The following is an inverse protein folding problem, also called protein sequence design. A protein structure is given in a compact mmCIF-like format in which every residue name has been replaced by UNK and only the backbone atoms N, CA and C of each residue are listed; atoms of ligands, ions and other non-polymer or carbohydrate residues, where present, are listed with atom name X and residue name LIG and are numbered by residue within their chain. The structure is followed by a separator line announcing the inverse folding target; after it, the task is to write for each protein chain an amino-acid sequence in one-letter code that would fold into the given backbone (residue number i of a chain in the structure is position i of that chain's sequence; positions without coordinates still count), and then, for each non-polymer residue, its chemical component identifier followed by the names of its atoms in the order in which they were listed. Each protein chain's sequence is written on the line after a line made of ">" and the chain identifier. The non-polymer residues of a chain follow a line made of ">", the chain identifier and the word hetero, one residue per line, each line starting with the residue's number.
data_IF_370046681675
#
_entry.id   IF_370046681675
#
_cell.length_a   1.000
_cell.length_b   1.000
_cell.length_c   1.000
_cell.angle_alpha   90.00
_cell.angle_beta   90.00
_cell.angle_gamma   90.00
#
_symmetry.space_group_name_H-M   'P 1'
#
loop_
_entity.id
_entity.type
_entity.pdbx_description
1 polymer ?
#
# COMPACT_ATOMS: atom_id res chain seq x y z
N UNK A 1 21.60 7.62 -2.90
CA UNK A 1 21.62 7.12 -4.22
C UNK A 1 20.46 6.31 -4.45
N UNK A 2 19.68 5.72 -5.24
CA UNK A 2 18.60 4.71 -5.75
C UNK A 2 19.79 4.17 -6.19
N UNK A 3 19.90 2.84 -5.69
CA UNK A 3 20.35 2.17 -6.45
C UNK A 3 19.94 1.97 -8.23
N UNK A 4 21.18 1.82 -9.08
CA UNK A 4 20.81 1.49 -10.61
C UNK A 4 20.10 0.45 -10.56
N UNK A 5 18.34 0.30 -10.37
CA UNK A 5 17.77 -1.02 -10.93
C UNK A 5 17.53 -0.84 -12.20
N UNK A 6 19.50 -1.50 -12.60
CA UNK A 6 18.68 -2.01 -14.02
C UNK A 6 18.19 -3.63 -13.76
N UNK A 7 18.03 -4.26 -13.08
CA UNK A 7 16.53 -5.24 -13.01
C UNK A 7 15.61 -5.11 -12.26
N UNK A 8 14.42 -5.73 -12.35
CA UNK A 8 13.45 -5.88 -11.71
C UNK A 8 13.39 -5.87 -10.16
N UNK A 9 13.30 -5.11 -9.20
CA UNK A 9 12.92 -4.85 -7.83
C UNK A 9 11.97 -4.64 -7.32
N UNK A 10 11.84 -5.72 -6.43
CA UNK A 10 10.33 -5.61 -5.61
C UNK A 10 10.96 -5.66 -4.02
N UNK A 11 10.23 -4.81 -3.27
CA UNK A 11 10.17 -4.65 -1.73
C UNK A 11 9.24 -4.26 -0.91
N UNK A 12 9.25 -4.85 0.30
CA UNK A 12 7.71 -4.10 0.66
C UNK A 12 7.59 -2.77 0.78
N UNK A 13 6.26 -2.14 0.76
CA UNK A 13 5.86 -0.93 0.77
C UNK A 13 5.53 -0.83 2.60
N UNK A 14 6.07 0.56 2.85
CA UNK A 14 6.48 0.48 4.42
C UNK A 14 4.65 1.20 5.17
N UNK A 15 4.51 2.19 4.56
CA UNK A 15 3.10 2.77 4.84
C UNK A 15 2.19 1.51 4.83
N UNK A 16 0.96 1.21 5.58
CA UNK A 16 -0.09 1.08 5.24
C UNK A 16 -1.14 1.49 4.15
N UNK A 17 -1.11 1.05 3.30
CA UNK A 17 -1.39 1.21 1.82
C UNK A 17 -3.37 0.97 1.96
N UNK A 18 -4.18 2.20 1.17
CA UNK A 18 -5.51 1.19 0.89
C UNK A 18 -6.07 2.36 -0.44
N UNK A 19 -7.00 1.13 -0.81
CA UNK A 19 -7.37 1.70 -2.27
C UNK A 19 -8.65 2.05 -2.32
N UNK A 20 -9.63 3.19 -2.47
CA UNK A 20 -10.51 3.54 -2.59
C UNK A 20 -11.25 3.22 -4.35
N UNK A 21 -12.29 2.54 -4.00
CA UNK A 21 -13.06 2.22 -5.42
C UNK A 21 -14.82 2.11 -4.67
N UNK A 22 -15.80 2.98 -5.27
CA UNK A 22 -17.01 2.72 -5.50
C UNK A 22 -17.33 2.92 -3.83
N UNK A 23 -16.73 3.66 -3.49
CA UNK A 23 -17.24 4.38 -1.63
C UNK A 23 -16.73 3.03 -1.01
N UNK A 24 -16.08 2.02 -1.17
CA UNK A 24 -15.41 1.42 -0.09
C UNK A 24 -13.79 1.37 -0.34
N UNK A 25 -13.23 0.96 0.45
CA UNK A 25 -11.71 0.20 0.61
C UNK A 25 -11.57 -1.15 0.06
N UNK A 26 -11.32 -1.46 -0.95
CA UNK A 26 -11.00 -2.55 -1.30
C UNK A 26 -10.04 -3.74 -1.49
N UNK A 27 -8.83 -2.16 -1.07
CA UNK A 27 -7.30 -2.56 -0.24
C UNK A 27 -7.29 -1.90 0.77
N UNK A 28 -6.85 -2.34 2.10
CA UNK A 28 -6.25 -2.03 3.03
C UNK A 28 -5.02 -2.64 4.04
N UNK A 29 -4.21 -2.63 3.23
CA UNK A 29 -2.91 -3.35 4.20
C UNK A 29 -1.94 -2.47 4.89
N UNK A 30 -0.91 -3.57 5.37
CA UNK A 30 0.44 -2.95 5.39
C UNK A 30 1.24 -3.87 4.69
N UNK A 31 0.64 -5.11 4.00
CA UNK A 31 1.73 -6.12 3.43
C UNK A 31 1.88 -5.96 1.63
N UNK A 32 1.37 -4.71 1.49
CA UNK A 32 1.55 -3.91 0.27
C UNK A 32 3.50 -4.05 -0.64
N UNK A 33 3.45 -4.47 -1.31
CA UNK A 33 4.79 -3.93 -2.46
C UNK A 33 5.01 -3.29 -3.38
N UNK A 34 6.28 -2.70 -3.11
CA UNK A 34 6.67 -1.82 -4.44
C UNK A 34 7.29 -2.15 -5.36
N UNK A 35 6.84 -2.54 -6.61
CA UNK A 35 7.42 -3.27 -7.94
C UNK A 35 8.08 -2.49 -8.79
N UNK A 36 9.35 -2.13 -9.02
CA UNK A 36 10.12 -1.09 -10.71
C UNK A 36 9.46 -2.43 -11.40
N UNK A 37 8.44 -1.75 -12.50
CA UNK A 37 8.50 -2.39 -14.06
C UNK A 37 9.37 -1.51 -14.86
N UNK A 38 9.63 -0.49 -14.23
CA UNK A 38 10.79 0.76 -15.04
C UNK A 38 11.28 1.23 -13.86
N UNK A 39 12.54 2.22 -14.52
CA UNK A 39 13.20 2.74 -13.46
C UNK A 39 13.11 3.71 -12.86
N UNK A 40 11.74 4.48 -13.08
CA UNK A 40 11.21 5.99 -12.89
C UNK A 40 10.87 5.77 -11.82
N UNK A 41 9.75 4.77 -11.40
CA UNK A 41 8.84 4.89 -9.83
C UNK A 41 8.40 3.03 -10.24
N UNK A 42 7.94 3.44 -8.80
CA UNK A 42 7.38 1.85 -8.53
C UNK A 42 5.61 1.68 -9.10
N UNK A 43 5.15 0.47 -8.64
CA UNK A 43 4.19 0.19 -8.46
C UNK A 43 3.86 -0.11 -7.65
N UNK A 44 2.48 -0.24 -6.84
CA UNK A 44 1.80 -0.95 -5.91
C UNK A 44 0.73 -2.27 -6.18
N UNK A 45 1.64 -3.77 -5.31
CA UNK A 45 1.44 -4.91 -5.72
C UNK A 45 0.76 -5.29 -4.40
N UNK A 46 -0.07 -6.02 -4.28
CA UNK A 46 -0.91 -6.43 -3.35
C UNK A 46 -0.67 -8.10 -3.09
N UNK A 47 -0.72 -8.97 -2.09
CA UNK A 47 -1.01 -10.09 -1.28
C UNK A 47 -2.31 -10.07 -2.09
N UNK A 48 -2.86 -11.29 -2.86
CA UNK A 48 -3.98 -11.36 -3.49
C UNK A 48 -5.51 -11.84 -2.49
N UNK A 49 -4.85 -12.68 -1.61
CA UNK A 49 -5.53 -12.51 -0.14
C UNK A 49 -6.18 -11.33 0.48
N UNK A 50 -5.54 -10.09 0.37
CA UNK A 50 -6.02 -8.59 0.67
C UNK A 50 -7.03 -8.23 0.13
N UNK A 51 -7.33 -9.02 -1.42
CA UNK A 51 -8.32 -8.43 -2.04
C UNK A 51 -9.36 -9.46 -2.29
N UNK A 52 -10.80 -9.55 -1.51
CA UNK A 52 -11.90 -10.20 -1.89
C UNK A 52 -12.22 -10.22 -3.06
N UNK A 53 -12.35 -11.51 -3.27
CA UNK A 53 -13.11 -12.02 -4.43
C UNK A 53 -14.34 -11.71 -4.41
N UNK A 54 -15.48 -11.12 -4.16
CA UNK A 54 -16.66 -10.26 -4.05
C UNK A 54 -16.21 -9.14 -4.68
N UNK A 55 -15.11 -8.49 -4.83
CA UNK A 55 -14.91 -7.58 -5.65
C UNK A 55 -14.33 -7.83 -7.33
N UNK A 56 -14.13 -9.18 -7.49
CA UNK A 56 -13.57 -9.41 -8.78
C UNK A 56 -14.70 -10.29 -9.24
N UNK A 57 -14.50 -9.47 -11.10
CA UNK A 57 -15.36 -10.64 -12.25
C UNK A 57 -14.18 -10.53 -12.66
N UNK A 58 -14.51 -11.93 -13.66
CA UNK A 58 -13.99 -12.69 -14.67
C UNK A 58 -13.92 -11.44 -15.86
N UNK A 59 -12.80 -10.70 -16.21
CA UNK A 59 -13.06 -10.01 -17.58
C UNK A 59 -13.73 -10.35 -18.76
N UNK A 60 -14.46 -10.03 -19.30
CA UNK A 60 -15.60 -10.19 -21.20
C UNK A 60 -14.38 -10.37 -22.08
N UNK A 61 -14.09 -11.36 -22.15
CA UNK A 61 -13.46 -11.92 -23.47
C UNK A 61 -12.49 -13.26 -23.26
N UNK A 62 -11.86 -13.78 -24.09
CA UNK A 62 -10.39 -14.58 -23.79
C UNK A 62 -9.31 -14.26 -22.81
N UNK A 63 -8.93 -14.87 -22.12
CA UNK A 63 -8.02 -13.86 -20.99
C UNK A 63 -6.74 -13.46 -21.81
N UNK A 64 -6.21 -12.98 -21.66
CA UNK A 64 -4.76 -12.66 -22.07
C UNK A 64 -4.26 -13.49 -21.46
N UNK A 65 -3.93 -14.79 -21.24
CA UNK A 65 -3.19 -16.06 -20.71
C UNK A 65 -2.01 -16.78 -21.19
N UNK A 66 -0.77 -16.10 -20.86
CA UNK A 66 0.11 -17.21 -21.29
C UNK A 66 0.07 -18.20 -20.36
N UNK A 67 -0.62 -18.20 -18.97
CA UNK A 67 -0.17 -19.11 -17.93
C UNK A 67 -0.39 -18.25 -17.07
N UNK A 68 0.65 -16.94 -16.95
CA UNK A 68 1.53 -16.69 -15.57
C UNK A 68 0.59 -15.40 -15.20
N UNK A 69 -0.37 -14.90 -15.74
CA UNK A 69 -1.39 -13.91 -15.21
C UNK A 69 -2.51 -13.76 -15.41
N UNK A 70 -3.61 -13.45 -14.89
CA UNK A 70 -5.13 -13.25 -15.42
C UNK A 70 -5.55 -12.11 -15.22
N UNK A 71 -7.05 -11.34 -16.10
CA UNK A 71 -7.27 -9.79 -15.63
C UNK A 71 -9.00 -10.07 -15.35
N UNK A 72 -9.22 -9.30 -14.15
CA UNK A 72 -10.30 -9.24 -13.47
C UNK A 72 -10.99 -7.86 -14.16
N UNK A 73 -12.27 -7.78 -14.16
CA UNK A 73 -12.61 -6.35 -13.60
C UNK A 73 -12.97 -5.81 -12.44
N UNK A 74 -12.71 -4.76 -11.51
CA UNK A 74 -13.02 -3.89 -10.35
C UNK A 74 -14.38 -4.08 -10.43
N UNK A 75 -15.49 -4.53 -9.37
CA UNK A 75 -17.02 -4.19 -9.09
C UNK A 75 -17.05 -3.93 -7.68
N UNK A 76 -17.66 -2.55 -7.23
CA UNK A 76 -18.57 -2.72 -6.02
C UNK A 76 -19.62 -2.16 -6.64
N UNK A 77 -20.56 -2.90 -5.82
CA UNK A 77 -22.24 -2.33 -6.28
C UNK A 77 -22.16 -2.15 -7.65
N UNK A 78 -22.82 -1.05 -8.16
CA UNK A 78 -23.08 -0.90 -9.99
C UNK A 78 -21.56 -0.53 -10.44
N UNK A 79 -20.43 -0.02 -9.54
CA UNK A 79 -19.31 0.56 -10.17
C UNK A 79 -18.93 -0.93 -10.98
N UNK A 80 -18.07 -0.30 -12.21
CA UNK A 80 -17.24 -1.24 -12.47
C UNK A 80 -15.97 -1.07 -13.59
N UNK A 81 -15.00 -1.43 -13.17
CA UNK A 81 -13.40 -1.29 -13.84
C UNK A 81 -13.17 -2.01 -14.45
N UNK A 82 -13.51 -2.08 -15.90
CA UNK A 82 -12.92 -3.04 -16.62
C UNK A 82 -11.37 -3.64 -17.10
N UNK A 83 -10.97 -4.92 -16.71
CA UNK A 83 -10.12 -5.06 -16.71
C UNK A 83 -8.55 -4.64 -15.68
N UNK A 84 -9.07 -4.04 -14.67
CA UNK A 84 -8.47 -3.25 -14.02
C UNK A 84 -7.79 -4.45 -12.83
N UNK A 85 -7.80 -5.30 -12.90
CA UNK A 85 -7.17 -5.93 -11.80
C UNK A 85 -6.02 -7.18 -12.04
N UNK A 86 -5.30 -7.45 -12.38
CA UNK A 86 -4.09 -8.40 -12.63
C UNK A 86 -3.49 -9.25 -11.18
N UNK A 87 -3.89 -10.70 -11.04
CA UNK A 87 -3.50 -11.45 -10.61
C UNK A 87 -2.41 -12.36 -11.55
N UNK A 88 -1.23 -12.31 -10.53
CA UNK A 88 0.08 -13.43 -11.29
C UNK A 88 0.15 -14.53 -10.50
N UNK A 89 0.00 -15.77 -11.41
CA UNK A 89 0.53 -17.31 -11.11
C UNK A 89 1.71 -17.62 -10.82
N UNK A 90 2.76 -16.58 -11.52
CA UNK A 90 4.13 -16.77 -11.28
C UNK A 90 5.37 -16.47 -11.06
N UNK A 91 6.46 -16.60 -11.13
CA UNK A 91 7.53 -15.47 -11.10
C UNK A 91 7.65 -14.83 -9.82
N UNK A 92 8.55 -13.81 -9.38
CA UNK A 92 8.66 -13.26 -8.01
C UNK A 92 7.92 -12.30 -7.62
N UNK A 93 6.48 -12.18 -8.38
CA UNK A 93 5.44 -11.52 -7.75
C UNK A 93 3.87 -12.69 -7.97
N UNK A 94 4.04 -14.28 -7.75
CA UNK A 94 3.26 -14.67 -7.56
C UNK A 94 2.54 -14.65 -6.76
N UNK A 95 1.48 -14.85 -6.12
CA UNK A 95 0.33 -14.64 -5.65
C UNK A 95 -0.13 -13.30 -5.04
N UNK A 96 0.46 -12.40 -5.95
CA UNK A 96 0.31 -11.03 -5.92
C UNK A 96 -0.53 -10.35 -6.48
N UNK A 97 -1.41 -9.50 -6.51
CA UNK A 97 -2.57 -8.51 -7.47
C UNK A 97 -1.97 -7.32 -7.56
N UNK A 98 -2.20 -6.51 -8.79
CA UNK A 98 -1.93 -5.22 -9.08
C UNK A 98 -3.41 -4.81 -9.63
N UNK A 99 -3.77 -3.74 -8.61
CA UNK A 99 -5.07 -2.82 -9.46
C UNK A 99 -4.14 -1.39 -10.30
N UNK A 100 -4.64 -1.55 -11.53
CA UNK A 100 -4.53 -0.13 -12.55
C UNK A 100 -4.95 1.00 -11.40
N UNK A 101 -3.91 2.12 -11.54
CA UNK A 101 -3.83 3.19 -10.65
C UNK A 101 -5.44 4.03 -11.34
N UNK A 102 -5.28 4.35 -12.40
CA UNK A 102 -6.23 4.94 -12.80
C UNK A 102 -7.56 4.63 -12.79
N UNK A 103 -8.04 3.16 -11.95
CA UNK A 103 -9.29 2.64 -11.92
C UNK A 103 -9.62 2.95 -10.90
N UNK A 104 -8.89 3.09 -10.02
CA UNK A 104 -8.93 3.39 -8.12
C UNK A 104 -9.73 4.56 -8.18
N UNK A 105 -10.88 5.16 -7.43
CA UNK A 105 -11.26 6.09 -6.88
C UNK A 105 -10.06 7.61 -6.56
N UNK A 106 -9.78 6.71 -5.29
CA UNK A 106 -8.40 7.54 -4.71
C UNK A 106 -7.59 6.45 -3.88
N UNK A 107 -6.29 6.51 -3.80
CA UNK A 107 -5.16 5.73 -3.29
C UNK A 107 -4.75 6.47 -2.15
N UNK A 108 -4.21 5.79 -0.91
CA UNK A 108 -4.20 6.49 0.23
C UNK A 108 -2.67 5.90 1.00
N UNK A 109 -1.55 6.32 1.48
CA UNK A 109 -0.66 6.34 2.08
C UNK A 109 -0.96 6.53 3.69
N UNK A 110 -1.53 5.43 4.77
CA UNK A 110 -2.18 5.83 6.02
C UNK A 110 -3.19 6.14 5.89
N UNK A 111 -3.55 7.38 6.63
CA UNK A 111 -4.63 8.35 6.13
C UNK A 111 -4.73 9.42 4.74
N UNK A 112 -3.68 9.48 4.45
CA UNK A 112 -3.61 10.63 3.52
C UNK A 112 -3.49 10.03 2.03
N UNK A 113 -4.54 10.66 1.21
CA UNK A 113 -4.60 10.63 -0.27
C UNK A 113 -3.23 10.98 -0.97
N UNK A 114 -2.95 10.26 -1.67
CA UNK A 114 -1.64 10.03 -2.63
C UNK A 114 -2.05 10.13 -4.26
N UNK A 115 -1.57 10.84 -5.15
CA UNK A 115 -1.74 11.14 -6.46
C UNK A 115 -0.98 10.78 -7.53
N UNK A 116 -1.46 10.38 -8.34
CA UNK A 116 -0.29 9.76 -9.65
C UNK A 116 0.04 8.35 -9.81
N UNK A 117 1.12 7.95 -8.91
CA UNK A 117 1.53 6.83 -8.96
C UNK A 117 2.90 6.50 -7.20
N UNK A 118 2.62 5.54 -7.11
CA UNK A 118 3.75 5.31 -5.66
C UNK A 118 5.22 6.64 -5.92
N UNK A 119 5.32 7.11 -4.33
CA UNK A 119 6.64 7.57 -4.64
C UNK A 119 7.66 6.82 -4.56
N UNK A 120 8.91 7.24 -5.12
CA UNK A 120 9.99 6.23 -4.78
C UNK A 120 11.07 6.65 -3.59
N UNK A 121 11.09 5.17 -2.63
CA UNK A 121 11.00 5.92 -1.40
C UNK A 121 12.95 6.13 -1.66
N UNK A 122 13.79 5.76 -2.12
CA UNK A 122 15.24 6.40 -2.64
C UNK A 122 15.04 8.04 -2.62
N UNK A 123 13.95 8.59 -3.37
CA UNK A 123 14.14 9.95 -3.47
C UNK A 123 13.53 10.99 -2.69
N UNK A 124 13.32 10.33 -1.53
CA UNK A 124 12.58 11.33 -0.70
C UNK A 124 12.58 11.04 1.01
N UNK A 125 12.20 11.73 2.08
CA UNK A 125 11.63 11.06 3.37
C UNK A 125 10.54 12.12 3.53
N UNK A 126 9.37 10.81 3.92
CA UNK A 126 7.94 11.74 3.66
C UNK A 126 7.48 11.14 5.30
N UNK A 127 6.23 11.89 5.73
CA UNK A 127 6.03 12.02 6.99
C UNK A 127 4.45 12.16 6.51
N UNK A 128 3.89 10.43 7.41
CA UNK A 128 1.94 10.59 7.16
C UNK A 128 1.47 10.42 8.22
N UNK A 129 0.26 11.61 8.41
CA UNK A 129 -0.65 11.09 9.22
C UNK A 129 -1.29 9.80 9.31
N UNK A 130 -1.11 8.96 10.55
CA UNK A 130 -1.39 7.43 10.57
C UNK A 130 -2.75 7.20 11.96
N UNK A 131 -3.72 6.30 11.41
CA UNK A 131 -4.74 6.25 12.51
C UNK A 131 -4.33 4.88 13.19
N UNK A 132 -2.77 4.44 12.87
CA UNK A 132 -2.72 3.35 14.13
C UNK A 132 -2.79 3.54 15.34
N UNK A 133 -3.14 2.62 16.40
CA UNK A 133 -2.87 2.50 17.81
C UNK A 133 -1.66 2.22 18.10
N UNK A 134 -0.80 3.29 19.05
CA UNK A 134 0.54 2.80 19.02
C UNK A 134 0.86 3.43 20.94
N UNK A 135 1.33 2.26 21.48
CA UNK A 135 1.35 2.38 22.65
C UNK A 135 2.99 2.27 23.31
N UNK A 136 3.51 3.48 23.53
CA UNK A 136 4.79 3.30 24.25
C UNK A 136 5.33 2.59 25.75
N UNK A 137 5.52 1.87 25.73
CA UNK A 137 5.98 1.32 27.25
C UNK A 137 7.12 1.81 27.66
N UNK A 138 7.96 2.06 29.22
CA UNK A 138 9.18 1.78 29.68
C UNK A 138 9.36 1.01 30.80
N UNK A 139 10.10 0.11 31.19
CA UNK A 139 9.27 -0.77 31.81
C UNK A 139 7.95 -0.78 32.69
N UNK A 140 7.24 -1.05 31.82
CA UNK A 140 5.99 -1.18 31.42
C UNK A 140 4.73 -0.32 32.26
N UNK A 141 5.45 1.01 32.40
CA UNK A 141 4.76 2.27 32.44
C UNK A 141 4.49 2.63 31.63
N UNK A 142 3.19 3.30 31.37
CA UNK A 142 2.87 3.77 29.67
C UNK A 142 3.40 5.71 29.73
N UNK A 143 3.51 5.70 28.40
CA UNK A 143 4.81 7.10 28.41
C UNK A 143 3.41 7.54 27.80
N UNK A 144 3.09 7.10 26.87
CA UNK A 144 2.56 7.48 25.59
C UNK A 144 1.52 6.61 24.61
N UNK A 145 0.29 6.76 24.70
CA UNK A 145 -1.10 6.24 24.17
C UNK A 145 -1.79 7.00 23.06
N UNK A 146 -1.56 6.71 21.71
CA UNK A 146 -1.71 7.71 20.40
C UNK A 146 -2.82 7.17 19.51
N UNK A 147 -4.02 7.51 18.66
CA UNK A 147 -4.15 7.21 17.63
C UNK A 147 -4.10 8.18 16.15
N UNK A 148 -3.29 8.81 16.19
CA UNK A 148 -3.22 10.05 15.54
C UNK A 148 -1.67 10.41 15.63
N UNK A 149 -0.75 9.23 15.02
CA UNK A 149 1.11 9.83 15.24
C UNK A 149 0.69 9.64 13.71
N UNK A 150 2.19 10.45 13.59
CA UNK A 150 2.66 11.10 12.06
C UNK A 150 3.98 9.89 12.35
N UNK A 151 3.86 9.55 10.94
CA UNK A 151 4.51 8.49 10.50
C UNK A 151 5.83 9.11 9.45
N UNK A 152 7.14 9.25 9.84
CA UNK A 152 8.59 9.07 9.19
C UNK A 152 8.83 7.99 8.53
N UNK A 153 9.11 8.04 7.24
CA UNK A 153 9.48 6.85 6.21
C UNK A 153 10.47 7.40 5.71
N UNK A 154 11.81 7.13 5.86
CA UNK A 154 13.10 7.68 5.80
C UNK A 154 14.09 6.07 5.03
N UNK A 155 14.43 5.82 3.64
CA UNK A 155 15.46 4.58 3.00
C UNK A 155 15.90 4.19 3.96
N UNK A 156 16.49 2.95 4.64
CA UNK A 156 17.09 2.16 5.22
C UNK A 156 17.19 2.31 6.83
N UNK A 157 16.12 3.35 6.91
CA UNK A 157 16.03 4.00 8.41
C UNK A 157 14.81 2.98 8.74
N UNK A 158 14.67 2.50 10.04
CA UNK A 158 13.71 2.40 11.02
C UNK A 158 12.27 3.49 10.77
N UNK A 159 10.68 3.01 10.59
CA UNK A 159 9.87 4.20 10.77
C UNK A 159 10.40 4.96 12.00
N UNK A 160 9.91 6.26 12.11
CA UNK A 160 10.17 6.85 13.34
C UNK A 160 8.29 7.61 13.26
N UNK A 161 7.97 7.31 14.61
CA UNK A 161 7.09 7.77 15.12
C UNK A 161 7.08 8.81 15.65
N UNK A 162 6.43 9.89 15.44
CA UNK A 162 5.86 10.97 16.57
C UNK A 162 4.77 10.95 16.91
N UNK A 163 4.51 11.55 18.29
CA UNK A 163 3.35 10.86 19.12
C UNK A 163 2.67 12.53 19.28
N UNK A 164 1.70 13.27 19.14
CA UNK A 164 1.42 14.29 20.32
C UNK A 164 1.71 14.11 21.32
N UNK A 165 2.33 15.83 21.85
CA UNK A 165 2.19 15.53 23.12
C UNK A 165 1.20 16.03 24.13
N UNK A 166 0.11 16.16 23.99
CA UNK A 166 -1.10 15.40 24.37
C UNK A 166 -1.50 14.07 24.53
N UNK A 167 -0.61 13.56 23.81
CA UNK A 167 -0.72 11.80 23.98
C UNK A 167 0.06 11.23 24.43
N UNK A 168 1.45 11.73 25.41
CA UNK A 168 2.32 11.69 26.18
C UNK A 168 2.22 11.83 27.40
N UNK A 169 2.02 11.25 28.41
CA UNK A 169 2.57 11.26 29.84
C UNK A 169 3.86 12.45 30.06
N UNK A 170 3.82 14.25 29.91
CA UNK A 170 4.64 14.30 30.28
C UNK A 170 5.21 14.31 31.87
N UNK A 171 4.44 13.97 32.59
CA UNK A 171 4.89 14.00 33.93
C UNK A 171 5.77 12.45 34.39
N UNK A 172 5.85 12.12 33.54
CA UNK A 172 6.94 10.84 33.82
C UNK A 172 8.36 10.91 32.45
N UNK A 173 8.48 12.11 31.75
CA UNK A 173 9.24 12.35 30.87
C UNK A 173 10.37 13.45 31.26
#
# INVERSE_FOLDING_TARGET
>A
MAPPFTDAHIEPARPRIRVHFGGKFVIDTSQAKLVWEHPYFPYYYFPAEDLSTSYLRPAEGPPITDGEKATFDLVVGDRVAKGAVTKFASGDVKDLVKIEWSAADAWFEEEEQIWNHPKDPYKRVDVRQSSKHIVVKVDDVEVANTHQPRLLFETGLRTRTYIPKTDCRLDLL
#
